data_IF_410564541895
#
_entry.id   IF_410564541895
#
_cell.length_a   1.000
_cell.length_b   1.000
_cell.length_c   1.000
_cell.angle_alpha   90.00
_cell.angle_beta   90.00
_cell.angle_gamma   90.00
#
_symmetry.space_group_name_H-M   'P 1'
#
loop_
_entity.id
_entity.type
_entity.pdbx_description
1 polymer ?
#
# COMPACT_ATOMS: atom_id res chain seq x y z
N UNK A 1 17.05 25.41 38.22
CA UNK A 1 15.75 26.39 38.06
C UNK A 1 15.55 27.00 37.02
N UNK A 2 15.84 26.49 35.25
CA UNK A 2 15.63 26.83 34.60
C UNK A 2 14.22 26.57 33.37
N UNK A 3 14.27 25.47 33.48
CA UNK A 3 13.21 24.30 33.00
C UNK A 3 12.01 24.74 32.94
N UNK A 4 11.17 25.49 34.43
CA UNK A 4 10.32 25.39 34.92
C UNK A 4 9.75 27.28 34.26
N UNK A 5 10.80 28.09 34.24
CA UNK A 5 10.35 29.51 33.13
C UNK A 5 10.31 29.32 31.99
N UNK A 6 11.52 28.15 31.39
CA UNK A 6 11.05 27.68 29.81
C UNK A 6 10.20 27.78 29.81
N UNK A 7 9.38 26.45 30.88
CA UNK A 7 7.91 26.12 30.28
C UNK A 7 6.78 27.00 30.10
N UNK A 8 6.95 27.83 31.44
CA UNK A 8 5.77 29.15 31.52
C UNK A 8 5.79 30.44 30.19
N UNK A 9 7.16 30.45 29.58
CA UNK A 9 7.76 31.15 27.89
C UNK A 9 6.83 30.66 27.21
N UNK A 10 7.05 28.96 27.03
CA UNK A 10 6.19 28.67 26.05
C UNK A 10 5.19 27.88 25.69
N UNK A 11 4.47 28.15 27.14
CA UNK A 11 2.95 28.21 27.53
C UNK A 11 2.45 29.30 26.38
N UNK A 12 3.23 30.15 27.30
CA UNK A 12 2.53 32.10 27.09
C UNK A 12 3.03 32.30 25.60
N UNK A 13 3.86 31.78 24.78
CA UNK A 13 4.18 31.69 23.70
C UNK A 13 3.03 30.92 22.96
N UNK A 14 2.84 29.79 23.22
CA UNK A 14 2.02 29.23 22.63
C UNK A 14 0.36 30.07 22.59
N UNK A 15 -0.27 30.53 23.60
CA UNK A 15 -0.88 31.10 24.04
C UNK A 15 -1.33 32.12 23.35
N UNK A 16 -0.31 33.01 23.37
CA UNK A 16 -0.11 34.12 22.13
C UNK A 16 -0.45 34.08 20.82
N UNK A 17 0.33 32.80 20.39
CA UNK A 17 -0.04 32.57 18.56
C UNK A 17 -1.75 32.09 18.65
N UNK A 18 -2.33 30.71 19.43
CA UNK A 18 -3.08 30.46 19.76
C UNK A 18 -4.51 31.86 19.51
N UNK A 19 -4.18 33.01 20.65
CA UNK A 19 -5.22 34.13 20.52
C UNK A 19 -4.52 34.75 18.81
N UNK A 20 -3.98 35.30 18.95
CA UNK A 20 -3.17 35.65 17.43
C UNK A 20 -3.93 34.96 16.13
N UNK A 21 -3.79 33.73 16.29
CA UNK A 21 -4.28 33.23 15.29
C UNK A 21 -5.74 33.42 15.16
N UNK A 22 -6.35 33.12 15.88
CA UNK A 22 -8.27 33.03 16.38
C UNK A 22 -8.81 34.67 15.91
N UNK A 23 -7.93 35.16 16.50
CA UNK A 23 -7.96 37.44 16.04
C UNK A 23 -7.90 37.07 14.54
N UNK A 24 -7.25 36.63 13.40
CA UNK A 24 -7.08 36.78 12.58
C UNK A 24 -8.32 35.70 11.83
N UNK A 25 -8.51 34.38 11.93
CA UNK A 25 -9.38 34.29 11.68
C UNK A 25 -10.51 34.73 11.40
N UNK A 26 -11.14 35.11 12.88
CA UNK A 26 -12.31 36.01 12.87
C UNK A 26 -12.54 37.51 11.85
N UNK A 27 -10.94 37.84 11.67
CA UNK A 27 -10.97 39.12 10.53
C UNK A 27 -10.95 38.44 9.23
N UNK A 28 -10.88 37.17 9.00
CA UNK A 28 -10.58 36.81 7.74
C UNK A 28 -12.38 36.68 7.41
N UNK A 29 -12.71 36.46 8.25
CA UNK A 29 -14.73 35.86 8.19
C UNK A 29 -15.59 37.30 7.98
N UNK A 30 -15.07 38.40 9.04
CA UNK A 30 -15.42 39.38 8.29
C UNK A 30 -15.34 40.49 7.33
N UNK A 31 -14.34 39.99 6.70
CA UNK A 31 -14.08 40.23 5.01
C UNK A 31 -15.07 39.74 3.94
N UNK A 32 -14.64 38.41 4.58
CA UNK A 32 -15.73 37.59 3.30
C UNK A 32 -16.84 38.24 3.76
N UNK A 33 -17.43 38.15 4.42
CA UNK A 33 -18.84 38.87 4.88
C UNK A 33 -19.41 40.15 4.46
N UNK A 34 -17.89 41.02 4.08
CA UNK A 34 -18.51 42.20 4.06
C UNK A 34 -18.21 42.61 2.13
N UNK A 35 -17.40 41.65 1.93
CA UNK A 35 -17.50 41.42 0.21
C UNK A 35 -16.87 39.73 -0.13
N UNK A 36 -17.54 39.19 -0.51
CA UNK A 36 -17.56 37.60 -0.81
C UNK A 36 -17.01 37.56 -2.15
N UNK A 37 -16.79 38.93 -2.90
CA UNK A 37 -16.15 38.95 -4.42
C UNK A 37 -14.57 39.03 -4.04
N UNK A 38 -14.26 39.35 -3.62
CA UNK A 38 -12.79 39.08 -3.46
C UNK A 38 -11.67 37.97 -3.26
N UNK A 39 -10.61 38.20 -3.90
CA UNK A 39 -10.04 36.86 -4.44
C UNK A 39 -9.02 36.25 -2.84
N UNK A 40 -9.28 35.26 -2.69
CA UNK A 40 -8.81 34.33 -1.59
C UNK A 40 -7.17 35.32 -1.21
N UNK A 41 -6.58 35.87 -1.99
CA UNK A 41 -5.04 36.12 -2.00
C UNK A 41 -5.35 37.64 -1.23
N UNK A 42 -5.90 38.66 -1.70
CA UNK A 42 -6.23 39.44 -1.20
C UNK A 42 -7.09 40.14 0.23
N UNK A 43 -7.46 38.62 0.90
CA UNK A 43 -8.42 38.38 2.11
C UNK A 43 -7.30 38.00 2.72
N UNK A 44 -6.49 37.19 2.54
CA UNK A 44 -5.11 36.89 3.30
C UNK A 44 -4.16 37.60 3.62
N UNK A 45 -4.05 38.36 2.33
CA UNK A 45 -2.55 39.76 2.60
C UNK A 45 -3.55 40.88 3.10
N UNK A 46 -4.82 40.96 3.62
CA UNK A 46 -5.25 41.69 4.29
C UNK A 46 -5.20 41.78 5.71
N UNK A 47 -4.91 40.28 6.32
CA UNK A 47 -5.01 39.87 7.51
C UNK A 47 -3.74 39.90 7.99
N UNK A 48 -2.88 39.83 7.24
CA UNK A 48 -1.68 38.91 7.27
C UNK A 48 -0.57 39.62 6.89
N UNK A 49 -0.85 40.80 5.52
CA UNK A 49 0.18 41.70 5.24
C UNK A 49 0.76 41.02 4.05
N UNK A 50 1.65 41.70 3.15
CA UNK A 50 1.71 40.83 1.83
C UNK A 50 2.05 39.55 1.79
N UNK A 51 1.75 38.77 1.14
CA UNK A 51 2.71 37.32 0.93
C UNK A 51 3.78 37.38 -0.37
N UNK A 52 4.48 37.05 0.07
CA UNK A 52 5.26 36.67 -1.14
C UNK A 52 5.75 34.94 -1.81
N UNK A 53 5.74 34.93 -2.87
CA UNK A 53 6.11 33.42 -3.04
C UNK A 53 7.05 32.28 -2.50
N UNK A 54 7.55 32.96 -1.24
CA UNK A 54 8.82 32.10 -0.69
C UNK A 54 7.94 32.19 0.92
N UNK A 55 6.96 33.06 1.06
CA UNK A 55 6.81 33.04 2.62
C UNK A 55 4.62 32.90 2.64
N UNK A 56 4.49 32.04 2.37
CA UNK A 56 2.85 32.06 2.50
C UNK A 56 2.91 31.51 3.82
N UNK A 57 1.79 32.57 3.97
CA UNK A 57 0.67 32.16 5.36
C UNK A 57 0.10 30.89 5.85
N UNK A 58 0.54 30.29 6.56
CA UNK A 58 -0.18 28.71 6.79
C UNK A 58 0.86 27.75 6.39
N UNK A 59 1.76 28.38 5.91
CA UNK A 59 2.60 26.64 5.52
C UNK A 59 3.54 26.80 7.23
N UNK A 60 2.90 25.95 7.75
CA UNK A 60 3.91 25.78 9.32
C UNK A 60 5.28 25.59 8.77
N UNK A 61 6.30 25.88 9.67
CA UNK A 61 7.31 25.69 10.15
C UNK A 61 8.24 24.24 9.68
N UNK A 62 8.01 24.65 8.51
CA UNK A 62 9.52 23.56 7.93
C UNK A 62 9.56 21.93 7.82
N UNK A 63 8.97 21.58 7.07
CA UNK A 63 9.85 19.93 6.54
C UNK A 63 11.43 20.64 6.78
N UNK A 64 12.08 20.42 7.04
CA UNK A 64 13.75 20.87 6.73
C UNK A 64 14.22 19.81 5.84
N UNK A 65 14.60 20.88 5.40
CA UNK A 65 15.79 19.98 3.92
C UNK A 65 16.37 18.58 4.49
N UNK A 66 16.93 18.32 5.57
CA UNK A 66 17.57 17.50 6.82
C UNK A 66 16.12 16.63 6.28
N UNK A 67 15.16 17.13 7.13
CA UNK A 67 14.23 15.61 6.98
C UNK A 67 13.29 15.15 6.11
N UNK A 68 13.91 16.04 4.93
CA UNK A 68 13.65 15.15 3.31
C UNK A 68 14.94 14.14 3.00
N UNK A 69 16.21 13.93 3.70
CA UNK A 69 17.18 13.54 3.46
C UNK A 69 17.08 12.01 4.33
N UNK A 70 16.24 11.17 3.97
CA UNK A 70 16.34 9.85 4.21
C UNK A 70 16.57 9.58 2.79
N UNK A 71 17.29 8.54 2.49
CA UNK A 71 17.98 8.05 1.17
C UNK A 71 16.43 7.37 0.07
N UNK A 72 15.98 8.51 -0.44
CA UNK A 72 14.79 8.44 -1.33
C UNK A 72 15.60 7.84 -2.89
N UNK A 73 14.98 6.56 -2.86
CA UNK A 73 15.58 6.43 -4.12
C UNK A 73 14.69 7.53 -5.17
N UNK A 74 15.17 7.70 -6.74
CA UNK A 74 14.64 8.91 -7.37
C UNK A 74 13.46 8.31 -7.50
N UNK A 75 12.15 9.28 -8.16
CA UNK A 75 10.93 8.90 -8.40
C UNK A 75 11.22 7.89 -9.34
N UNK A 76 12.41 7.91 -10.87
CA UNK A 76 12.76 7.31 -11.51
C UNK A 76 12.68 5.38 -11.12
N UNK A 77 13.63 5.41 -10.32
CA UNK A 77 13.84 4.27 -9.68
C UNK A 77 12.41 3.59 -9.39
N UNK A 78 11.77 4.45 -8.54
CA UNK A 78 10.76 3.93 -7.63
C UNK A 78 9.49 3.62 -8.88
N UNK A 79 9.53 4.17 -9.77
CA UNK A 79 8.30 3.94 -11.42
C UNK A 79 9.31 2.68 -12.10
N UNK A 80 10.37 2.75 -12.02
CA UNK A 80 11.02 1.30 -12.57
C UNK A 80 10.98 -0.07 -11.79
N UNK A 81 10.95 0.08 -10.84
CA UNK A 81 10.77 -1.10 -9.56
C UNK A 81 9.47 -1.56 -9.77
N UNK A 82 8.46 -0.50 -9.47
CA UNK A 82 7.16 -1.00 -9.36
C UNK A 82 6.48 -1.53 -11.17
N UNK A 83 6.55 -0.76 -11.90
CA UNK A 83 7.00 -1.39 -13.33
C UNK A 83 6.94 -3.08 -13.42
N UNK A 84 8.53 -2.98 -13.20
CA UNK A 84 9.08 -4.78 -12.77
C UNK A 84 8.33 -5.36 -12.02
N UNK A 85 7.82 -5.30 -10.98
CA UNK A 85 6.79 -5.85 -9.90
C UNK A 85 5.44 -6.22 -10.85
N UNK A 86 5.05 -5.15 -11.13
CA UNK A 86 3.68 -5.70 -11.92
C UNK A 86 3.89 -6.09 -13.09
N UNK A 87 5.15 -6.30 -14.04
CA UNK A 87 5.69 -7.45 -14.94
C UNK A 87 5.56 -8.80 -14.59
N UNK A 88 6.31 -8.67 -13.23
CA UNK A 88 6.64 -10.16 -12.47
C UNK A 88 5.28 -10.62 -11.97
N UNK A 89 4.84 -10.00 -11.66
CA UNK A 89 3.13 -10.27 -10.59
C UNK A 89 2.01 -10.93 -12.21
N UNK A 90 2.66 -10.65 -13.06
CA UNK A 90 1.74 -10.85 -14.23
C UNK A 90 2.50 -12.10 -14.78
N UNK A 91 3.71 -12.36 -15.04
CA UNK A 91 4.28 -13.83 -15.37
C UNK A 91 3.88 -14.66 -14.33
N UNK A 92 3.93 -14.54 -13.12
CA UNK A 92 3.67 -15.41 -11.86
C UNK A 92 2.03 -15.87 -12.05
N UNK A 93 1.42 -14.72 -12.35
CA UNK A 93 -0.17 -15.24 -12.52
C UNK A 93 -0.60 -16.22 -13.66
N UNK A 94 -0.02 -15.89 -15.00
CA UNK A 94 0.22 -16.97 -16.22
C UNK A 94 0.34 -18.47 -15.76
N UNK A 95 1.39 -18.38 -15.45
CA UNK A 95 1.99 -19.65 -14.80
C UNK A 95 0.89 -20.58 -13.41
N UNK A 96 0.54 -19.40 -12.74
CA UNK A 96 -0.32 -20.40 -12.05
C UNK A 96 -1.33 -21.10 -12.21
N UNK A 97 -2.22 -20.25 -13.49
CA UNK A 97 -3.26 -20.98 -14.37
C UNK A 97 -2.59 -21.96 -15.28
N UNK A 98 -1.46 -21.94 -15.41
CA UNK A 98 -0.87 -23.14 -16.44
C UNK A 98 -0.58 -24.51 -15.41
N UNK A 99 0.12 -24.50 -14.16
CA UNK A 99 0.04 -25.04 -13.14
C UNK A 99 -1.27 -25.83 -13.11
N UNK A 100 -2.25 -25.01 -12.48
CA UNK A 100 -3.60 -25.48 -12.15
C UNK A 100 -4.65 -26.29 -13.50
N UNK A 101 -3.93 -25.91 -14.71
CA UNK A 101 -4.55 -26.75 -15.43
C UNK A 101 -3.90 -27.94 -15.72
N UNK A 102 -2.65 -28.31 -15.89
CA UNK A 102 -1.75 -29.63 -15.70
C UNK A 102 -2.22 -29.97 -14.40
N UNK A 103 -2.47 -29.92 -13.36
CA UNK A 103 -2.65 -30.69 -11.89
C UNK A 103 -3.96 -31.64 -12.34
N UNK A 104 -5.07 -30.24 -12.96
CA UNK A 104 -6.61 -30.92 -13.39
C UNK A 104 -6.14 -31.83 -14.48
N UNK A 105 -5.34 -31.64 -15.17
CA UNK A 105 -4.68 -33.23 -16.11
C UNK A 105 -4.26 -34.55 -15.46
N UNK A 106 -3.50 -34.08 -14.44
CA UNK A 106 -2.85 -35.00 -13.86
C UNK A 106 -4.06 -35.79 -12.58
N UNK A 107 -5.01 -34.75 -12.04
CA UNK A 107 -5.61 -35.98 -11.60
C UNK A 107 -6.67 -36.33 -12.12
N UNK A 108 -6.81 -36.23 -12.89
CA UNK A 108 -7.76 -36.60 -14.66
C UNK A 108 -7.31 -38.26 -14.82
N UNK A 109 -5.76 -38.48 -14.72
CA UNK A 109 -4.75 -38.84 -15.50
C UNK A 109 -4.96 -40.05 -14.11
N UNK A 110 -4.77 -39.68 -12.71
CA UNK A 110 -4.51 -40.29 -11.80
C UNK A 110 -5.82 -41.38 -11.65
N UNK A 111 -6.87 -40.64 -11.98
CA UNK A 111 -8.77 -41.09 -11.58
C UNK A 111 -8.66 -42.10 -12.83
N UNK A 112 -8.22 -42.22 -13.99
CA UNK A 112 -7.95 -43.39 -14.70
C UNK A 112 -7.26 -44.77 -14.18
N UNK A 113 -6.02 -44.53 -14.15
CA UNK A 113 -5.63 -45.33 -13.69
C UNK A 113 -6.09 -46.09 -12.54
N UNK A 114 -6.84 -45.18 -10.85
CA UNK A 114 -7.13 -45.91 -10.78
C UNK A 114 -8.76 -46.62 -10.83
N UNK A 115 -9.36 -46.23 -11.21
CA UNK A 115 -10.13 -47.53 -12.05
C UNK A 115 -9.45 -48.73 -12.92
N UNK A 116 -8.70 -48.55 -14.08
CA UNK A 116 -7.73 -49.16 -14.52
C UNK A 116 -6.79 -50.72 -13.32
N UNK A 117 -6.44 -49.94 -12.08
CA UNK A 117 -6.09 -50.82 -11.00
C UNK A 117 -6.60 -51.87 -10.58
N UNK A 118 -7.96 -51.12 -10.05
CA UNK A 118 -9.46 -51.40 -9.88
C UNK A 118 -10.08 -52.79 -10.53
N UNK A 119 -10.00 -52.43 -12.35
CA UNK A 119 -10.19 -53.48 -12.63
C UNK A 119 -9.37 -54.71 -12.96
N UNK A 120 -7.93 -54.39 -12.95
CA UNK A 120 -7.14 -55.95 -12.75
C UNK A 120 -7.34 -56.16 -11.30
N UNK A 121 -7.43 -56.00 -10.64
CA UNK A 121 -7.70 -56.15 -8.96
C UNK A 121 -8.86 -57.39 -8.82
N UNK A 122 -9.95 -56.76 -9.38
CA UNK A 122 -11.62 -57.76 -10.19
C UNK A 122 -11.13 -58.98 -10.92
N UNK A 123 -10.20 -58.77 -11.57
CA UNK A 123 -9.95 -60.10 -13.07
C UNK A 123 -8.71 -60.66 -12.29
N UNK A 124 -8.12 -60.56 -11.21
CA UNK A 124 -7.24 -61.65 -10.51
C UNK A 124 -7.83 -62.19 -9.38
N UNK A 125 -8.74 -61.72 -8.92
CA UNK A 125 -9.77 -62.96 -8.11
C UNK A 125 -10.49 -63.87 -8.71
N UNK A 126 -10.65 -64.46 -10.07
CA UNK A 126 -11.54 -64.30 -10.78
C UNK A 126 -10.29 -66.14 -11.96
N UNK A 127 -9.15 -65.99 -11.31
CA UNK A 127 -8.27 -67.00 -12.29
C UNK A 127 -8.26 -67.82 -10.68
N UNK A 128 -8.76 -69.37 -10.90
CA UNK A 128 -8.04 -70.55 -10.04
C UNK A 128 -7.42 -70.90 -10.42
N UNK A 129 -6.01 -70.86 -9.24
CA UNK A 129 -4.93 -70.93 -9.14
C UNK A 129 -4.29 -72.28 -9.35
N UNK A 130 -3.92 -72.67 -11.02
CA UNK A 130 -3.79 -74.53 -11.80
C UNK A 130 -2.96 -74.22 -11.16
N UNK A 131 -2.40 -74.93 -9.88
CA UNK A 131 -1.16 -75.69 -9.47
C UNK A 131 -1.19 -76.96 -10.30
N UNK A 132 -0.76 -77.01 -11.26
CA UNK A 132 -0.04 -78.14 -12.17
C UNK A 132 1.00 -79.24 -11.50
N UNK A 133 0.80 -80.22 -11.23
CA UNK A 133 1.50 -81.09 -10.05
C UNK A 133 2.26 -81.53 -11.39
N UNK A 134 3.85 -81.36 -11.34
CA UNK A 134 5.40 -81.56 -11.62
C UNK A 134 5.38 -83.15 -11.63
N UNK A 135 5.28 -84.53 -12.34
CA UNK A 135 4.86 -85.44 -12.63
C UNK A 135 6.33 -85.52 -12.97
N UNK A 136 7.33 -86.36 -11.78
CA UNK A 136 8.35 -87.08 -11.60
C UNK A 136 8.49 -88.45 -11.85
N UNK A 137 8.72 -88.87 -13.47
CA UNK A 137 9.31 -90.40 -13.34
C UNK A 137 10.69 -90.33 -14.45
#
# INVERSE_FOLDING_TARGET
MNDHRDHIFGWMKELWNKRTLACKICSIEEIIQSDPSLPIIEIIEKCCGPQTRSHVFGFGGGVKVKDLKGGTSSNTELVSALRSTREDNKSLNEENKSLQERLSTLEDDMKEMKKMKEFFAAQQSHVPLTTSPVSTE
#
